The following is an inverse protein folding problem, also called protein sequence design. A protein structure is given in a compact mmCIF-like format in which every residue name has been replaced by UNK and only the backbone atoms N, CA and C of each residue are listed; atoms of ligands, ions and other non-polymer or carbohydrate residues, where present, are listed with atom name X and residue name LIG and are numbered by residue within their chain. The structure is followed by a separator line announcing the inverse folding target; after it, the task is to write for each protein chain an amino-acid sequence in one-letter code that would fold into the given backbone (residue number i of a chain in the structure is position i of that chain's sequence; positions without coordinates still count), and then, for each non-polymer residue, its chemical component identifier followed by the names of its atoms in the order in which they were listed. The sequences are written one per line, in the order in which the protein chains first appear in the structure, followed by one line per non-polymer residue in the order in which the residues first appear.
data_IF_308726980866
#
_entry.id   IF_308726980866
#
_cell.length_a   1.000
_cell.length_b   1.000
_cell.length_c   1.000
_cell.angle_alpha   90.00
_cell.angle_beta   90.00
_cell.angle_gamma   90.00
#
_symmetry.space_group_name_H-M   'P 1'
#
loop_
_entity.id
_entity.type
_entity.pdbx_description
1 polymer ?
#
# COMPACT_ATOMS: atom_id res chain seq x y z
N UNK A 1 46.34 34.68 60.03
CA UNK A 1 46.92 34.93 59.16
C UNK A 1 45.54 34.36 58.19
N UNK A 2 44.72 35.14 57.64
CA UNK A 2 45.36 36.28 57.16
C UNK A 2 45.33 36.21 55.75
N UNK A 3 44.22 36.12 54.77
CA UNK A 3 44.12 36.96 53.64
C UNK A 3 42.91 37.69 53.63
N UNK A 4 42.53 38.93 54.09
CA UNK A 4 42.51 40.22 53.18
C UNK A 4 41.37 39.95 52.13
N UNK A 5 40.41 40.79 52.07
CA UNK A 5 39.75 41.09 51.17
C UNK A 5 39.10 42.38 51.66
N UNK A 6 39.14 44.01 50.86
CA UNK A 6 39.09 44.89 51.15
C UNK A 6 37.55 45.45 50.73
N UNK A 7 37.13 45.77 51.64
CA UNK A 7 35.48 46.52 51.35
C UNK A 7 35.29 47.34 50.25
N UNK A 8 34.52 48.15 49.41
CA UNK A 8 34.21 49.05 48.51
C UNK A 8 32.79 48.68 48.20
N UNK A 9 31.61 49.63 49.33
CA UNK A 9 30.28 50.12 48.78
C UNK A 9 30.87 50.98 47.54
N UNK A 10 29.61 50.94 46.81
CA UNK A 10 29.46 52.14 45.82
C UNK A 10 27.85 51.91 45.56
N UNK A 11 27.04 53.40 45.95
CA UNK A 11 25.30 53.36 45.09
C UNK A 11 25.48 53.77 43.55
N UNK A 12 24.59 53.00 42.74
CA UNK A 12 23.50 54.42 42.47
C UNK A 12 22.84 53.73 40.97
N UNK A 13 21.55 53.70 41.00
CA UNK A 13 20.49 53.12 40.07
C UNK A 13 20.39 54.80 39.33
N UNK A 14 19.70 54.72 37.85
CA UNK A 14 18.41 54.03 37.49
C UNK A 14 18.57 53.23 36.17
N UNK A 15 17.24 52.51 36.10
CA UNK A 15 16.07 52.73 35.18
C UNK A 15 16.26 53.24 34.19
N UNK A 16 15.92 52.58 32.92
CA UNK A 16 15.13 52.82 31.20
C UNK A 16 15.48 52.56 30.46
N UNK A 17 14.08 51.71 30.41
CA UNK A 17 13.91 51.50 28.66
C UNK A 17 14.45 50.99 27.58
N UNK A 18 14.44 49.39 27.50
CA UNK A 18 14.65 49.22 26.39
C UNK A 18 13.71 48.17 25.90
N UNK A 19 13.00 48.19 25.58
CA UNK A 19 12.61 47.76 23.84
C UNK A 19 11.68 46.50 23.63
N UNK A 20 11.17 46.22 23.82
CA UNK A 20 10.32 45.37 23.18
C UNK A 20 10.58 44.38 21.91
N UNK A 21 10.41 43.36 22.00
CA UNK A 21 11.13 42.19 20.92
C UNK A 21 11.56 40.82 21.36
N UNK A 22 10.52 40.10 21.61
CA UNK A 22 10.65 38.54 21.88
C UNK A 22 9.03 37.98 22.27
N UNK A 23 7.97 38.57 21.63
CA UNK A 23 6.95 37.86 21.07
C UNK A 23 6.37 36.99 19.88
N UNK A 24 7.31 36.83 19.39
CA UNK A 24 7.12 35.84 17.61
C UNK A 24 7.64 34.78 18.08
N UNK A 25 7.37 33.66 19.07
CA UNK A 25 7.14 32.52 19.01
C UNK A 25 6.34 31.92 19.05
N UNK A 26 5.52 32.13 17.77
CA UNK A 26 4.53 31.27 17.25
C UNK A 26 4.44 31.83 15.53
N UNK A 27 4.10 30.43 15.47
CA UNK A 27 3.50 30.00 13.81
C UNK A 27 4.97 29.62 12.79
N UNK A 28 5.96 28.72 12.75
CA UNK A 28 6.40 28.26 11.59
C UNK A 28 6.50 25.94 12.11
N UNK A 29 5.53 26.17 12.61
CA UNK A 29 5.47 24.67 12.04
C UNK A 29 4.66 24.04 11.89
N UNK A 30 4.15 24.56 10.44
CA UNK A 30 2.78 23.59 9.63
C UNK A 30 3.23 22.41 9.47
N UNK A 31 3.52 21.42 9.87
CA UNK A 31 4.47 19.97 9.68
C UNK A 31 4.01 19.81 8.26
N UNK A 32 5.21 19.65 7.30
CA UNK A 32 4.62 18.88 5.86
C UNK A 32 4.26 17.49 6.32
N UNK A 33 2.97 17.18 6.26
CA UNK A 33 2.96 15.69 6.64
C UNK A 33 3.06 15.34 5.14
N UNK A 34 4.09 14.05 5.10
CA UNK A 34 4.03 13.76 3.42
C UNK A 34 2.64 12.82 3.28
N UNK A 35 1.96 13.33 2.33
CA UNK A 35 1.15 12.82 2.30
C UNK A 35 1.19 11.59 1.86
N UNK A 36 0.69 10.12 2.52
CA UNK A 36 0.93 8.53 2.39
C UNK A 36 0.28 8.62 1.05
N UNK A 37 1.18 8.24 0.31
CA UNK A 37 0.72 7.83 -1.18
C UNK A 37 -0.01 6.88 -0.94
N UNK A 38 -1.38 6.67 -1.16
CA UNK A 38 -2.30 5.07 -0.67
C UNK A 38 -1.44 4.90 -2.66
N UNK A 39 -1.40 3.64 -2.57
CA UNK A 39 -1.10 2.98 -3.73
C UNK A 39 -1.61 2.26 -4.47
N UNK A 40 -2.35 3.42 -5.01
CA UNK A 40 -3.41 3.04 -6.17
C UNK A 40 -2.69 3.45 -7.79
N UNK A 41 -2.88 2.27 -8.46
CA UNK A 41 -2.75 2.29 -9.97
C UNK A 41 -4.16 2.43 -10.94
N UNK A 42 -3.93 3.21 -12.03
CA UNK A 42 -5.18 3.63 -12.52
C UNK A 42 -4.82 2.96 -14.06
N UNK A 43 -6.51 2.68 -14.39
CA UNK A 43 -6.41 2.47 -16.00
C UNK A 43 -7.52 3.02 -16.57
N UNK A 44 -8.14 3.95 -17.28
CA UNK A 44 -9.03 4.95 -17.42
C UNK A 44 -9.96 4.92 -16.16
N UNK A 45 -11.20 4.37 -15.92
CA UNK A 45 -12.15 4.58 -14.94
C UNK A 45 -11.77 3.60 -13.96
N UNK A 46 -11.08 2.56 -13.91
CA UNK A 46 -10.85 1.84 -13.17
C UNK A 46 -9.58 2.33 -12.40
N UNK A 47 -9.63 1.54 -10.97
CA UNK A 47 -8.52 1.90 -10.19
C UNK A 47 -8.75 0.27 -9.00
N UNK A 48 -7.13 0.53 -9.01
CA UNK A 48 -6.57 -1.50 -8.72
C UNK A 48 -5.89 -0.69 -6.87
N UNK A 49 -6.70 -1.30 -6.42
CA UNK A 49 -5.93 -0.79 -4.93
C UNK A 49 -5.30 -1.64 -4.20
N UNK A 50 -4.04 -1.60 -3.61
CA UNK A 50 -3.28 -2.51 -2.69
C UNK A 50 -3.27 -3.98 -3.12
N UNK A 51 -2.22 -3.89 -4.40
CA UNK A 51 -1.60 -5.03 -5.25
C UNK A 51 -0.70 -5.45 -3.75
N UNK A 52 -0.96 -7.04 -3.63
CA UNK A 52 -0.10 -7.29 -2.83
C UNK A 52 -0.01 -8.94 -3.08
N UNK A 53 1.13 -9.97 -2.45
CA UNK A 53 1.44 -10.79 -2.63
C UNK A 53 1.79 -11.83 -1.39
N UNK A 54 1.80 -12.83 -1.27
CA UNK A 54 2.34 -13.47 -0.16
C UNK A 54 3.62 -14.05 -0.27
N UNK A 55 4.14 -13.62 0.60
CA UNK A 55 5.66 -14.02 0.79
C UNK A 55 5.70 -15.95 0.82
N UNK A 56 6.76 -16.36 -0.33
CA UNK A 56 7.09 -17.89 0.18
C UNK A 56 7.79 -18.51 0.52
N UNK A 57 7.75 -19.85 1.01
CA UNK A 57 9.43 -20.23 1.40
C UNK A 57 9.57 -20.84 0.54
N UNK A 58 11.64 -20.91 0.53
CA UNK A 58 12.54 -21.28 -0.28
C UNK A 58 12.07 -22.64 -1.45
N UNK A 59 11.97 -22.51 -2.53
CA UNK A 59 11.44 -23.65 -3.07
C UNK A 59 10.18 -23.99 -3.66
N UNK A 60 9.22 -22.76 -3.16
CA UNK A 60 7.79 -22.80 -3.59
C UNK A 60 7.89 -22.68 -4.95
N UNK A 61 6.81 -23.34 -5.75
CA UNK A 61 6.26 -23.13 -6.89
C UNK A 61 5.38 -22.14 -7.27
N UNK A 62 4.84 -21.65 -6.33
CA UNK A 62 3.50 -20.89 -6.53
C UNK A 62 3.07 -19.96 -5.49
N UNK A 63 2.92 -18.99 -6.02
CA UNK A 63 2.63 -17.59 -4.97
C UNK A 63 1.38 -17.32 -5.00
N UNK A 64 0.30 -16.77 -4.03
CA UNK A 64 -0.74 -16.11 -4.39
C UNK A 64 -0.95 -14.56 -4.09
N UNK A 65 -1.65 -13.89 -4.97
CA UNK A 65 -1.83 -12.73 -5.44
C UNK A 65 -3.09 -12.16 -5.20
N UNK A 66 -3.36 -10.72 -4.77
CA UNK A 66 -4.34 -10.25 -4.12
C UNK A 66 -4.53 -8.88 -4.53
N UNK A 67 -5.74 -7.87 -4.43
CA UNK A 67 -6.00 -6.71 -5.05
C UNK A 67 -7.45 -6.56 -4.91
N UNK A 68 -7.97 -5.25 -5.13
CA UNK A 68 -8.72 -5.00 -4.87
C UNK A 68 -9.02 -4.02 -6.51
N UNK A 69 -10.27 -4.18 -7.73
CA UNK A 69 -10.46 -3.31 -8.29
C UNK A 69 -11.69 -2.46 -8.11
N UNK A 70 -11.77 -1.28 -8.75
CA UNK A 70 -13.04 -0.48 -8.15
C UNK A 70 -13.21 0.38 -9.54
N UNK A 71 -14.37 -0.05 -10.25
CA UNK A 71 -14.64 0.66 -11.37
C UNK A 71 -15.30 1.71 -11.32
N UNK A 72 -15.02 3.30 -11.82
CA UNK A 72 -15.40 4.51 -11.55
C UNK A 72 -16.66 4.96 -12.72
N UNK A 73 -16.17 3.87 -13.95
CA UNK A 73 -16.84 4.13 -15.24
C UNK A 73 -18.33 3.72 -15.14
N UNK A 74 -19.35 4.23 -16.22
CA UNK A 74 -20.40 3.63 -16.55
C UNK A 74 -20.66 2.99 -17.29
N UNK A 75 -19.72 1.54 -17.70
CA UNK A 75 -19.44 0.39 -18.32
C UNK A 75 -18.72 -0.81 -17.59
N UNK A 76 -19.28 -1.71 -17.52
CA UNK A 76 -18.22 -3.01 -16.77
C UNK A 76 -17.12 -3.43 -17.48
N UNK A 77 -15.96 -3.11 -17.08
CA UNK A 77 -14.59 -3.85 -17.89
C UNK A 77 -14.49 -5.44 -17.10
N UNK A 78 -13.24 -6.10 -17.84
CA UNK A 78 -12.87 -7.57 -17.34
C UNK A 78 -11.47 -7.19 -17.47
N UNK A 79 -10.82 -8.31 -16.41
CA UNK A 79 -9.65 -8.61 -16.50
C UNK A 79 -9.09 -9.35 -17.01
N UNK A 80 -8.27 -9.93 -18.38
CA UNK A 80 -8.27 -10.46 -19.48
C UNK A 80 -6.88 -11.61 -18.46
N UNK A 81 -5.68 -10.88 -18.31
CA UNK A 81 -4.75 -11.44 -17.84
C UNK A 81 -3.76 -10.57 -16.92
N UNK A 82 -2.90 -11.49 -16.04
CA UNK A 82 -1.61 -10.56 -15.71
C UNK A 82 -0.42 -11.48 -15.92
N UNK A 83 0.56 -10.99 -16.19
CA UNK A 83 1.77 -10.86 -16.36
C UNK A 83 2.71 -10.37 -14.92
N UNK A 84 4.16 -11.42 -15.03
CA UNK A 84 5.19 -11.08 -13.77
C UNK A 84 6.30 -11.28 -14.64
N UNK A 85 7.34 -11.20 -14.77
CA UNK A 85 8.91 -11.58 -14.55
C UNK A 85 9.19 -12.39 -13.58
N UNK A 86 8.41 -12.55 -12.64
CA UNK A 86 8.78 -13.62 -11.51
C UNK A 86 8.29 -14.82 -11.67
N UNK A 87 7.36 -15.48 -12.80
CA UNK A 87 6.65 -16.05 -12.99
C UNK A 87 6.68 -16.70 -14.59
N UNK A 88 6.15 -17.88 -14.26
CA UNK A 88 5.97 -18.42 -15.48
C UNK A 88 4.53 -18.17 -16.39
N UNK A 89 3.84 -18.32 -15.27
CA UNK A 89 2.30 -17.90 -15.54
C UNK A 89 1.03 -17.38 -14.85
N UNK A 90 0.29 -16.30 -14.49
CA UNK A 90 -0.20 -15.84 -13.67
C UNK A 90 -1.40 -16.47 -14.42
N UNK A 91 -2.22 -16.72 -13.51
CA UNK A 91 -3.70 -17.46 -13.47
C UNK A 91 -4.80 -16.55 -12.85
N UNK A 92 -5.92 -16.93 -13.03
CA UNK A 92 -7.24 -15.78 -12.20
C UNK A 92 -7.58 -17.80 -11.75
N UNK A 93 -8.13 -17.39 -10.37
CA UNK A 93 -8.93 -18.74 -9.91
C UNK A 93 -10.07 -18.18 -8.79
N UNK A 94 -10.61 -18.81 -8.80
CA UNK A 94 -11.96 -18.89 -7.72
C UNK A 94 -11.89 -19.90 -6.66
N UNK A 95 -12.10 -19.28 -5.54
CA UNK A 95 -12.10 -20.87 -3.88
C UNK A 95 -13.70 -20.24 -3.69
N UNK A 96 -14.51 -21.90 -3.82
CA UNK A 96 -16.03 -21.87 -3.27
C UNK A 96 -16.15 -22.78 -3.20
N UNK A 97 -16.70 -23.27 -1.89
CA UNK A 97 -17.35 -23.85 -1.27
C UNK A 97 -18.35 -24.41 -2.01
N UNK A 98 -17.99 -25.86 -1.91
CA UNK A 98 -19.57 -26.86 -2.76
C UNK A 98 -19.75 -27.83 -2.36
N UNK A 99 -20.98 -28.56 -1.66
CA UNK A 99 -21.01 -29.56 -0.90
C UNK A 99 -20.36 -29.57 0.49
N UNK A 100 -20.14 -28.93 1.51
CA UNK A 100 -18.86 -28.67 2.24
C UNK A 100 -17.25 -28.49 1.57
N UNK A 101 -17.13 -28.87 0.56
CA UNK A 101 -15.73 -29.09 -0.12
C UNK A 101 -15.66 -27.58 -1.05
N UNK A 102 -14.49 -27.41 -0.26
CA UNK A 102 -13.79 -25.93 -1.14
C UNK A 102 -12.81 -26.88 -1.98
N UNK A 103 -13.57 -26.07 -3.42
CA UNK A 103 -12.52 -26.14 -4.46
C UNK A 103 -12.26 -24.80 -4.77
N UNK A 104 -11.32 -25.00 -5.64
CA UNK A 104 -10.65 -23.74 -6.30
C UNK A 104 -10.43 -24.35 -7.81
N UNK A 105 -10.76 -23.29 -8.89
CA UNK A 105 -10.77 -23.39 -9.85
C UNK A 105 -10.76 -22.23 -10.77
N UNK A 106 -9.89 -22.48 -12.40
CA UNK A 106 -9.44 -21.29 -12.71
C UNK A 106 -10.49 -20.43 -13.40
N UNK A 107 -10.59 -19.54 -13.58
CA UNK A 107 -11.84 -18.28 -14.18
C UNK A 107 -11.01 -18.02 -15.65
N UNK A 108 -12.18 -18.98 -16.31
CA UNK A 108 -11.80 -18.50 -18.04
C UNK A 108 -12.74 -17.80 -18.40
N UNK A 109 -12.31 -16.79 -19.37
CA UNK A 109 -13.12 -15.68 -20.25
C UNK A 109 -12.77 -14.38 -19.19
N UNK A 110 -11.00 -14.61 -18.17
CA UNK A 110 -11.53 -13.21 -17.36
C UNK A 110 -12.36 -12.96 -16.39
N UNK A 111 -12.42 -11.81 -15.29
CA UNK A 111 -13.19 -11.61 -14.36
C UNK A 111 -13.63 -9.97 -14.82
N UNK A 112 -14.89 -10.22 -14.35
CA UNK A 112 -15.15 -9.12 -14.88
C UNK A 112 -15.49 -8.06 -13.81
N UNK A 113 -15.38 -6.89 -13.48
CA UNK A 113 -15.84 -5.53 -13.43
C UNK A 113 -16.52 -4.42 -13.47
N UNK A 114 -18.01 -4.61 -12.11
CA UNK A 114 -19.48 -4.19 -13.23
C UNK A 114 -18.93 -2.62 -12.89
N UNK A 115 -19.93 -1.87 -13.79
CA UNK A 115 -19.90 -0.77 -13.74
C UNK A 115 -20.63 0.02 -12.19
N UNK A 116 -19.88 1.25 -12.83
CA UNK A 116 -19.72 1.75 -10.93
C UNK A 116 -19.20 0.69 -9.67
N UNK A 117 -19.02 -0.63 -10.00
CA UNK A 117 -18.83 -1.70 -9.12
C UNK A 117 -17.22 -2.02 -8.55
N UNK A 118 -17.06 -2.75 -7.64
CA UNK A 118 -15.65 -3.24 -7.38
C UNK A 118 -15.87 -4.75 -7.11
N UNK A 119 -14.76 -5.35 -7.17
CA UNK A 119 -14.25 -6.72 -7.27
C UNK A 119 -13.20 -7.11 -6.41
N UNK A 120 -13.18 -7.70 -5.23
CA UNK A 120 -11.72 -7.57 -4.35
C UNK A 120 -11.32 -9.41 -4.81
N UNK A 121 -9.67 -9.14 -5.13
CA UNK A 121 -9.26 -10.65 -5.11
C UNK A 121 -8.35 -10.93 -3.61
N UNK A 122 -8.77 -11.62 -3.13
CA UNK A 122 -8.52 -11.59 -1.61
C UNK A 122 -8.90 -13.35 -1.58
N UNK A 123 -7.57 -13.29 -0.07
CA UNK A 123 -7.85 -15.18 0.46
C UNK A 123 -8.98 -15.45 0.82
N UNK A 124 -9.30 -16.72 0.08
CA UNK A 124 -10.98 -17.42 0.25
C UNK A 124 -11.72 -16.87 -1.36
N UNK A 125 -11.50 -16.39 -1.69
CA UNK A 125 -12.00 -15.74 -2.78
C UNK A 125 -11.57 -15.95 -4.54
N UNK A 126 -11.70 -14.77 -4.99
CA UNK A 126 -11.04 -14.67 -6.45
C UNK A 126 -9.35 -14.09 -5.96
N UNK A 127 -8.73 -15.17 -6.90
CA UNK A 127 -7.01 -14.48 -6.29
C UNK A 127 -6.26 -14.92 -7.81
N UNK A 128 -4.87 -14.28 -7.44
CA UNK A 128 -3.90 -14.98 -8.51
C UNK A 128 -3.31 -15.98 -7.84
N UNK A 129 -2.73 -17.01 -9.38
CA UNK A 129 -1.99 -17.29 -9.00
C UNK A 129 -0.55 -17.27 -9.84
N UNK A 130 0.43 -17.37 -9.27
CA UNK A 130 1.98 -17.11 -10.01
C UNK A 130 2.14 -18.25 -9.77
N UNK A 131 2.45 -19.05 -10.70
CA UNK A 131 2.87 -20.27 -11.07
C UNK A 131 4.15 -20.35 -11.99
N UNK A 132 4.80 -21.26 -11.69
CA UNK A 132 6.10 -21.63 -11.91
C UNK A 132 7.41 -20.38 -11.74
N UNK A 133 7.18 -19.91 -10.31
CA UNK A 133 8.24 -19.17 -9.54
C UNK A 133 9.47 -19.29 -10.18
N UNK A 134 10.51 -18.10 -10.75
CA UNK A 134 11.50 -17.53 -11.20
C UNK A 134 12.14 -17.39 -9.94
N UNK A 135 11.55 -16.54 -9.15
CA UNK A 135 12.38 -16.18 -7.89
C UNK A 135 11.16 -16.07 -7.16
N UNK A 136 11.13 -16.76 -5.91
CA UNK A 136 10.31 -16.24 -4.78
C UNK A 136 9.95 -14.78 -4.11
N UNK A 137 9.10 -14.55 -4.13
CA UNK A 137 8.49 -12.92 -3.35
C UNK A 137 8.86 -13.13 -1.91
N UNK A 138 9.49 -12.12 -1.58
CA UNK A 138 9.97 -12.08 -0.24
C UNK A 138 9.19 -10.96 0.92
N UNK A 139 8.48 -11.44 1.93
CA UNK A 139 8.38 -10.28 2.75
C UNK A 139 9.13 -8.86 2.69
N UNK A 140 8.68 -7.51 2.44
CA UNK A 140 8.74 -6.53 2.68
C UNK A 140 9.27 -6.20 1.13
N UNK A 141 9.96 -7.09 0.31
CA UNK A 141 10.13 -6.87 -0.92
C UNK A 141 8.67 -6.50 -2.04
N UNK A 142 8.87 -5.31 -3.15
CA UNK A 142 7.78 -5.25 -3.91
C UNK A 142 8.59 -6.09 -5.68
N UNK A 143 7.17 -6.37 -6.41
CA UNK A 143 7.79 -6.61 -7.65
C UNK A 143 6.57 -6.19 -8.92
N UNK A 144 7.28 -5.97 -9.93
CA UNK A 144 6.48 -5.19 -11.01
C UNK A 144 5.19 -6.26 -11.45
N UNK A 145 4.01 -6.36 -12.10
CA UNK A 145 3.33 -7.08 -12.75
C UNK A 145 2.59 -6.10 -13.42
N UNK A 146 2.19 -6.67 -15.03
CA UNK A 146 0.77 -5.92 -15.72
C UNK A 146 -0.14 -6.65 -15.58
N UNK A 147 -1.31 -5.80 -15.61
CA UNK A 147 -2.95 -6.31 -15.57
C UNK A 147 -3.26 -5.99 -16.79
N UNK A 148 -3.89 -6.77 -17.18
CA UNK A 148 -4.83 -6.64 -19.10
C UNK A 148 -6.17 -6.63 -18.67
N UNK A 149 -6.37 -5.24 -18.94
CA UNK A 149 -8.34 -5.49 -19.27
C UNK A 149 -8.68 -5.44 -20.76
N UNK A 150 -9.80 -5.89 -20.69
CA UNK A 150 -10.56 -6.09 -22.10
C UNK A 150 -10.60 -4.25 -22.95
N UNK A 151 -11.19 -3.31 -21.89
CA UNK A 151 -11.70 -2.00 -22.00
C UNK A 151 -10.83 -0.98 -22.00
N UNK A 152 -9.93 -0.99 -20.70
CA UNK A 152 -9.31 0.16 -20.16
C UNK A 152 -7.69 -0.11 -20.49
N UNK A 153 -6.98 -1.28 -21.00
CA UNK A 153 -6.13 -1.86 -21.68
C UNK A 153 -4.83 -2.19 -20.57
N UNK A 154 -3.53 -1.73 -20.31
CA UNK A 154 -2.97 -2.77 -19.67
C UNK A 154 -2.25 -1.63 -18.69
N UNK A 155 -2.02 -2.27 -17.51
CA UNK A 155 -1.88 -1.19 -16.39
C UNK A 155 -0.69 -1.93 -15.34
N UNK A 156 0.74 -1.16 -15.56
CA UNK A 156 1.75 -1.81 -14.42
C UNK A 156 1.40 -1.82 -13.01
N UNK A 157 1.23 -2.13 -12.56
CA UNK A 157 1.13 -2.86 -11.12
C UNK A 157 2.52 -2.85 -9.55
N UNK A 158 3.11 -2.11 -8.76
CA UNK A 158 3.71 -3.29 -7.97
C UNK A 158 2.99 -4.13 -6.98
N UNK A 159 3.30 -5.61 -6.87
CA UNK A 159 2.83 -6.29 -5.88
C UNK A 159 3.48 -6.48 -4.34
N UNK A 160 3.19 -5.23 -3.26
CA UNK A 160 3.75 -5.62 -2.10
C UNK A 160 3.68 -7.23 -1.55
N UNK A 161 4.99 -7.07 -1.25
CA UNK A 161 4.80 -8.82 -0.81
C UNK A 161 4.69 -8.82 1.00
N UNK A 162 3.31 -9.26 1.48
CA UNK A 162 3.17 -9.58 2.71
C UNK A 162 3.45 -10.72 3.40
N UNK A 163 3.38 -11.04 4.81
CA UNK A 163 3.71 -12.19 5.64
C UNK A 163 2.90 -13.33 4.83
N UNK A 164 3.43 -14.68 5.09
CA UNK A 164 3.06 -15.63 5.01
C UNK A 164 1.33 -15.79 5.40
N UNK A 165 1.23 -15.56 6.40
CA UNK A 165 0.08 -15.44 7.28
C UNK A 165 -0.90 -14.76 7.19
N UNK A 166 -0.48 -13.46 6.45
CA UNK A 166 -1.51 -11.91 6.32
C UNK A 166 -2.60 -11.80 5.44
N UNK A 167 -3.79 -11.50 5.68
CA UNK A 167 -4.91 -11.50 4.71
C UNK A 167 -4.82 -10.07 4.32
N UNK A 168 -3.63 -9.63 3.77
CA UNK A 168 -4.15 -7.87 3.60
C UNK A 168 -4.18 -7.09 4.49
N UNK A 169 -3.24 -6.22 4.43
CA UNK A 169 -3.26 -4.90 5.76
C UNK A 169 -4.36 -4.23 4.61
N UNK A 170 -5.40 -4.24 5.28
CA UNK A 170 -6.66 -3.34 5.01
C UNK A 170 -6.74 -2.66 6.06
N UNK A 171 -6.40 -1.30 5.37
CA UNK A 171 -6.18 -0.40 7.41
C UNK A 171 -7.79 -0.31 7.41
N UNK A 172 -8.54 -0.96 8.21
CA UNK A 172 -9.64 -0.53 9.02
C UNK A 172 -9.54 0.67 9.79
N UNK A 173 -9.53 1.54 9.45
CA UNK A 173 -9.62 3.14 10.04
C UNK A 173 -10.74 3.49 10.28
N UNK A 174 -11.92 3.03 10.43
CA UNK A 174 -13.72 3.42 11.09
C UNK A 174 -12.88 3.60 12.59
N UNK A 175 -12.81 5.60 12.33
CA UNK A 175 -13.55 6.08 13.85
C UNK A 175 -13.33 7.13 13.55
#
# INVERSE_FOLDING_TARGET
MSNLLPAARAQARPRGFERLGLAVFALLLFACVPGAQAHEFKAGDLEVGHPWSRATPPGAKVAGGYFTVTNKGGSPDRLLSISSDICDKAELHEMSVKDGVMTMRPVSGGLVIPAGGKVALKPGGYHLMFIGLKRQPKQGEKFPATLTFEKAGSVKVEFAVEGMGEMGSMDDHAE
#
